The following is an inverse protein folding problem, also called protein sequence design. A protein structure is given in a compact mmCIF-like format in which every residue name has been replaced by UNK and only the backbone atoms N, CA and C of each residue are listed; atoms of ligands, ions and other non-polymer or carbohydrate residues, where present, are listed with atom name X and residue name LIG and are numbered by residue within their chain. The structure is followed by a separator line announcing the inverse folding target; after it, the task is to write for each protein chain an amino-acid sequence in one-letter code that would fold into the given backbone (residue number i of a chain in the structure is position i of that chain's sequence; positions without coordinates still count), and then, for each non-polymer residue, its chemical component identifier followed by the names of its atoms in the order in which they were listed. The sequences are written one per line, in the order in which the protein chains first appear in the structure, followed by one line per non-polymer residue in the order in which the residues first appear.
data_IF_631016600244
#
_entry.id   IF_631016600244
#
_cell.length_a   1.000
_cell.length_b   1.000
_cell.length_c   1.000
_cell.angle_alpha   90.00
_cell.angle_beta   90.00
_cell.angle_gamma   90.00
#
_symmetry.space_group_name_H-M   'P 1'
#
loop_
_entity.id
_entity.type
_entity.pdbx_description
1 polymer ?
#
# COMPACT_ATOMS: atom_id res chain seq x y z
N UNK A 1 19.38 12.53 15.27
CA UNK A 1 20.71 11.40 16.10
C UNK A 1 22.20 12.45 16.20
N UNK A 2 22.33 12.85 14.72
CA UNK A 2 23.38 12.84 14.32
C UNK A 2 23.80 14.14 14.92
N UNK A 3 23.03 14.63 15.32
CA UNK A 3 23.36 16.21 16.06
C UNK A 3 23.05 16.61 17.28
N UNK A 4 22.67 15.61 17.93
CA UNK A 4 23.12 15.04 19.34
C UNK A 4 24.40 14.26 19.92
N UNK A 5 24.34 13.89 18.86
CA UNK A 5 25.91 12.46 19.07
C UNK A 5 26.87 13.42 19.18
N UNK A 6 27.14 14.65 18.15
CA UNK A 6 28.06 15.18 17.10
C UNK A 6 28.87 14.39 16.68
N UNK A 7 28.00 13.78 15.71
CA UNK A 7 28.65 12.56 15.16
C UNK A 7 28.30 12.26 13.41
N UNK A 8 28.87 11.62 12.59
CA UNK A 8 27.96 11.35 11.30
C UNK A 8 27.19 10.38 11.22
N UNK A 9 26.42 10.02 10.52
CA UNK A 9 24.91 9.23 10.94
C UNK A 9 24.29 8.61 9.84
N UNK A 10 25.32 7.17 9.34
CA UNK A 10 24.84 6.46 8.52
C UNK A 10 23.38 5.37 8.33
N UNK A 11 22.44 5.81 7.81
CA UNK A 11 21.39 4.86 7.85
C UNK A 11 20.90 4.54 6.15
N UNK A 12 20.65 2.87 6.23
CA UNK A 12 20.38 1.77 5.71
C UNK A 12 19.32 0.72 5.86
N UNK A 13 18.16 0.93 5.49
CA UNK A 13 16.74 0.08 5.45
C UNK A 13 17.30 -0.83 4.55
N UNK A 14 16.66 -2.12 4.64
CA UNK A 14 16.77 -3.31 3.88
C UNK A 14 16.39 -3.13 2.59
N UNK A 15 16.70 -3.74 1.66
CA UNK A 15 16.58 -3.69 0.09
C UNK A 15 15.26 -3.86 -0.15
N UNK A 16 14.37 -3.77 -1.42
CA UNK A 16 13.45 -3.87 -2.00
C UNK A 16 13.51 -5.04 -1.90
N UNK A 17 14.80 -5.69 -2.42
CA UNK A 17 14.75 -7.36 -3.16
C UNK A 17 14.93 -8.24 -2.26
N UNK A 18 15.39 -7.55 -0.49
CA UNK A 18 14.83 -8.75 0.49
C UNK A 18 13.35 -9.56 0.43
N UNK A 19 13.28 -10.62 0.71
CA UNK A 19 12.13 -11.80 0.87
C UNK A 19 11.37 -11.24 1.92
N UNK A 20 10.42 -11.12 1.62
CA UNK A 20 9.29 -10.84 2.68
C UNK A 20 8.13 -11.18 2.34
N UNK A 21 6.91 -11.38 3.34
CA UNK A 21 5.60 -12.02 2.64
C UNK A 21 4.88 -10.71 3.10
N UNK A 22 4.89 -10.14 4.02
CA UNK A 22 3.81 -8.71 3.94
C UNK A 22 4.22 -7.10 4.20
N UNK A 23 5.24 -7.09 3.85
CA UNK A 23 5.98 -5.72 4.04
C UNK A 23 7.01 -5.49 2.78
N UNK A 24 7.01 -4.24 2.52
CA UNK A 24 8.29 -3.92 1.54
C UNK A 24 8.95 -3.12 2.02
N UNK A 25 9.93 -3.13 1.88
CA UNK A 25 11.31 -2.12 2.07
C UNK A 25 11.67 -1.09 1.24
N UNK A 26 11.54 -0.10 1.50
CA UNK A 26 11.80 1.14 0.92
C UNK A 26 13.38 1.47 -0.03
N UNK A 27 13.90 0.43 0.72
CA UNK A 27 15.37 0.64 0.28
C UNK A 27 16.40 2.08 0.49
N UNK A 28 15.64 2.52 1.29
CA UNK A 28 16.00 4.26 1.94
C UNK A 28 17.45 4.58 2.70
N UNK A 29 18.28 5.27 2.14
CA UNK A 29 19.85 5.71 2.68
C UNK A 29 19.70 6.73 3.09
N UNK A 30 20.26 7.55 3.98
CA UNK A 30 20.26 8.57 4.61
C UNK A 30 21.95 8.74 4.66
N UNK A 31 22.62 9.96 4.74
CA UNK A 31 23.82 10.33 5.40
C UNK A 31 23.72 12.18 6.03
N UNK A 32 23.64 11.60 6.88
CA UNK A 32 23.54 13.19 8.24
C UNK A 32 25.11 13.59 8.48
N UNK A 33 25.63 14.39 8.89
CA UNK A 33 26.73 14.99 9.80
C UNK A 33 25.80 16.18 10.41
N UNK A 34 26.41 16.26 12.03
CA UNK A 34 25.47 16.83 12.55
C UNK A 34 24.61 17.58 12.75
N UNK A 35 23.29 16.85 11.98
CA UNK A 35 22.09 17.42 11.84
C UNK A 35 21.31 17.83 10.81
N UNK A 36 23.08 18.21 9.58
CA UNK A 36 22.44 18.14 8.20
C UNK A 36 22.60 17.26 7.17
N UNK A 37 21.62 17.03 6.62
CA UNK A 37 21.50 15.62 5.33
C UNK A 37 22.66 15.92 4.17
N UNK A 38 23.40 15.13 4.00
CA UNK A 38 24.60 15.49 3.17
C UNK A 38 24.31 14.55 2.45
N UNK A 39 23.85 13.53 2.00
CA UNK A 39 23.00 12.96 0.96
C UNK A 39 21.75 12.21 0.96
N UNK A 40 20.96 11.65 0.41
CA UNK A 40 19.60 10.75 0.46
C UNK A 40 19.58 10.00 -0.74
N UNK A 41 18.94 8.62 -0.44
CA UNK A 41 18.52 8.04 -1.83
C UNK A 41 17.16 8.05 -2.71
N UNK A 42 16.88 7.61 -3.55
CA UNK A 42 15.71 7.74 -4.11
C UNK A 42 15.09 6.24 -3.38
N UNK A 43 13.75 6.36 -3.20
CA UNK A 43 12.86 5.37 -2.39
C UNK A 43 12.98 4.18 -3.51
N UNK A 44 13.31 2.83 -3.01
CA UNK A 44 12.96 1.69 -4.32
C UNK A 44 14.29 1.13 -4.97
N UNK A 45 15.60 2.09 -5.05
CA UNK A 45 16.34 2.12 -6.03
C UNK A 45 17.20 1.29 -4.98
N UNK A 46 18.42 0.46 -5.96
CA UNK A 46 19.49 0.02 -5.08
C UNK A 46 20.49 0.49 -5.69
N UNK A 47 20.87 2.07 -4.70
CA UNK A 47 22.29 2.50 -5.37
C UNK A 47 23.05 2.44 -4.02
N UNK A 48 24.23 2.90 -3.99
CA UNK A 48 25.20 3.02 -3.53
C UNK A 48 25.29 4.62 -3.01
N UNK A 49 25.32 5.25 -1.92
CA UNK A 49 25.32 6.41 -1.24
C UNK A 49 26.51 6.67 -0.92
N UNK A 50 27.15 8.12 -1.14
CA UNK A 50 28.54 8.18 -0.74
C UNK A 50 28.45 9.93 -0.70
N UNK A 51 29.42 10.01 0.60
CA UNK A 51 29.58 11.69 0.94
C UNK A 51 30.58 11.70 1.64
N UNK A 52 30.96 12.83 1.71
CA UNK A 52 32.68 13.60 2.19
C UNK A 52 32.43 13.29 3.75
N UNK A 53 33.02 13.40 5.04
CA UNK A 53 32.46 13.77 6.57
C UNK A 53 33.35 14.45 6.77
N UNK A 54 33.32 15.72 7.50
CA UNK A 54 34.11 16.53 7.97
C UNK A 54 34.79 15.99 9.11
N UNK A 55 35.70 15.13 9.99
CA UNK A 55 35.64 14.56 11.13
C UNK A 55 36.79 15.89 11.91
N UNK A 56 36.90 16.98 11.48
CA UNK A 56 37.84 17.81 11.99
C UNK A 56 36.46 18.76 12.70
N UNK A 57 35.43 19.38 11.93
CA UNK A 57 34.02 19.77 12.45
C UNK A 57 33.55 18.67 13.66
N UNK A 58 33.49 17.39 13.73
CA UNK A 58 32.79 17.15 14.47
C UNK A 58 33.49 16.99 15.87
N UNK A 59 34.92 16.94 15.36
CA UNK A 59 35.86 16.33 16.77
C UNK A 59 35.62 17.81 17.30
N UNK A 60 35.80 19.05 16.78
CA UNK A 60 35.43 20.68 17.31
C UNK A 60 34.46 20.64 17.78
N UNK A 61 32.62 20.56 17.38
CA UNK A 61 32.04 20.58 18.33
C UNK A 61 31.39 19.32 19.34
N UNK A 62 32.01 18.69 19.34
CA UNK A 62 32.17 17.41 20.58
C UNK A 62 33.07 18.77 21.52
N UNK A 63 33.67 18.70 21.46
CA UNK A 63 34.80 19.73 22.30
C UNK A 63 33.68 21.08 23.04
N UNK A 64 33.39 21.73 22.11
CA UNK A 64 32.19 22.84 22.48
C UNK A 64 31.32 22.40 23.00
N UNK A 65 30.62 21.49 22.97
CA UNK A 65 29.11 20.75 23.50
C UNK A 65 29.98 19.94 24.72
N UNK A 66 30.41 20.56 25.49
CA UNK A 66 30.87 19.39 26.78
C UNK A 66 29.39 18.53 26.88
N UNK A 67 29.72 17.09 26.80
CA UNK A 67 28.70 16.30 27.01
C UNK A 67 28.98 16.12 28.76
N UNK A 68 27.92 16.78 29.33
CA UNK A 68 28.09 16.11 30.67
C UNK A 68 27.45 14.90 31.19
N UNK A 69 28.63 14.22 31.65
CA UNK A 69 27.99 12.67 31.97
C UNK A 69 27.43 12.65 33.00
N UNK A 70 26.17 12.78 32.56
CA UNK A 70 25.22 12.75 33.22
C UNK A 70 25.32 10.85 34.31
N UNK A 71 26.01 10.27 34.11
CA UNK A 71 26.03 9.29 34.76
C UNK A 71 26.34 9.48 36.40
N UNK A 72 27.10 10.54 36.36
CA UNK A 72 27.94 10.96 37.44
C UNK A 72 27.08 11.64 38.52
N UNK A 73 25.39 12.07 38.33
CA UNK A 73 24.41 12.86 38.96
C UNK A 73 23.47 11.77 39.74
N UNK A 74 24.48 11.17 40.79
CA UNK A 74 23.36 10.41 41.86
C UNK A 74 22.33 11.31 43.06
N UNK A 75 22.39 12.66 42.86
CA UNK A 75 21.37 12.92 43.79
C UNK A 75 19.86 12.68 43.35
N UNK A 76 19.53 11.62 43.73
CA UNK A 76 18.38 10.86 43.70
C UNK A 76 17.31 11.77 44.30
N UNK A 77 18.14 12.79 45.59
CA UNK A 77 17.11 13.12 46.83
C UNK A 77 16.78 14.52 45.94
N UNK A 78 17.60 15.49 45.18
CA UNK A 78 17.33 16.93 44.62
C UNK A 78 16.19 16.90 44.12
N UNK A 79 14.77 16.31 43.67
CA UNK A 79 13.66 16.04 42.92
C UNK A 79 12.60 16.86 44.02
N UNK A 80 11.68 17.96 43.39
CA UNK A 80 11.02 18.31 44.55
C UNK A 80 9.53 17.38 43.79
N UNK A 81 9.11 16.62 44.57
CA UNK A 81 7.83 16.09 44.28
C UNK A 81 6.49 16.60 44.57
N UNK A 82 6.05 16.81 43.65
CA UNK A 82 4.45 17.60 44.08
C UNK A 82 3.52 16.04 43.41
N UNK A 83 2.73 16.59 44.78
CA UNK A 83 1.64 15.57 44.18
C UNK A 83 0.48 16.43 43.79
N UNK A 84 0.02 16.26 42.92
CA UNK A 84 -0.89 16.53 42.37
C UNK A 84 -2.43 15.70 42.24
N UNK A 85 -3.78 16.28 42.92
CA UNK A 85 -4.40 15.44 42.61
C UNK A 85 -5.41 15.91 41.18
N UNK A 86 -5.19 14.48 40.51
CA UNK A 86 -6.06 15.07 38.87
C UNK A 86 -7.38 14.50 39.00
N UNK A 87 -8.41 15.02 39.68
CA UNK A 87 -9.67 14.96 39.70
C UNK A 87 -9.92 14.98 38.45
N UNK A 88 -11.08 13.59 38.41
CA UNK A 88 -11.86 13.50 37.22
C UNK A 88 -12.95 14.52 36.87
N UNK A 89 -12.40 15.45 36.21
CA UNK A 89 -13.18 16.62 35.17
C UNK A 89 -14.07 15.48 34.01
N UNK A 90 -15.55 15.40 34.58
CA UNK A 90 -15.94 14.60 33.73
C UNK A 90 -16.43 15.82 32.28
N UNK A 91 -16.10 15.25 30.84
CA UNK A 91 -15.33 15.91 30.22
C UNK A 91 -14.78 17.52 29.88
N UNK A 92 -13.18 17.27 29.91
CA UNK A 92 -12.23 17.90 29.83
C UNK A 92 -12.77 18.75 28.48
N UNK A 93 -12.84 19.71 28.41
CA UNK A 93 -12.62 20.46 26.94
C UNK A 93 -11.10 20.39 26.52
N UNK A 94 -10.73 20.39 25.04
CA UNK A 94 -9.44 19.93 24.48
C UNK A 94 -9.12 21.36 24.10
N UNK A 95 -7.84 21.76 24.64
CA UNK A 95 -7.33 22.73 24.25
C UNK A 95 -6.74 23.06 22.93
N UNK A 96 -6.57 21.82 22.25
CA UNK A 96 -6.00 21.41 20.76
C UNK A 96 -6.97 20.80 20.04
N UNK A 97 -6.53 21.33 18.75
CA UNK A 97 -7.62 21.31 17.46
C UNK A 97 -7.15 19.78 17.39
N UNK A 98 -8.51 18.77 16.89
CA UNK A 98 -7.69 17.38 16.95
C UNK A 98 -8.46 16.99 15.28
N UNK A 99 -7.62 17.36 14.33
CA UNK A 99 -7.71 16.70 12.53
C UNK A 99 -8.85 15.43 12.68
N UNK A 100 -10.06 15.91 11.77
CA UNK A 100 -10.92 14.82 11.96
C UNK A 100 -10.35 13.77 10.75
N UNK A 101 -9.17 14.26 9.99
CA UNK A 101 -9.10 12.87 8.81
C UNK A 101 -7.43 12.93 9.57
N UNK A 102 -6.82 12.37 10.02
CA UNK A 102 -5.25 12.21 10.62
C UNK A 102 -4.76 11.98 9.70
N UNK A 103 -5.40 10.87 8.87
CA UNK A 103 -4.30 10.04 7.85
C UNK A 103 -4.24 11.00 6.24
N UNK A 104 -4.88 11.97 6.12
CA UNK A 104 -5.02 13.03 4.98
C UNK A 104 -4.33 14.22 4.93
N UNK A 105 -3.27 14.06 4.95
CA UNK A 105 -2.43 16.03 4.56
C UNK A 105 -3.49 16.77 3.96
N UNK A 106 -3.65 17.98 4.92
CA UNK A 106 -4.43 19.18 4.66
C UNK A 106 -3.77 19.58 3.74
N UNK A 107 -2.51 20.05 3.29
CA UNK A 107 -1.79 20.60 2.41
C UNK A 107 -1.65 19.80 1.33
N UNK A 108 -2.73 20.02 -0.09
CA UNK A 108 -2.50 19.07 -1.30
C UNK A 108 -1.44 18.83 -1.64
N UNK A 109 -0.02 19.23 -1.62
CA UNK A 109 1.45 19.19 -2.22
C UNK A 109 1.95 17.92 -1.16
N UNK A 110 1.76 17.92 -0.03
CA UNK A 110 1.94 16.65 1.02
C UNK A 110 1.05 15.42 0.61
N UNK A 111 -0.09 15.75 0.34
CA UNK A 111 -1.25 14.47 -0.27
C UNK A 111 -0.68 13.98 -1.79
N UNK A 112 -0.57 14.56 -1.97
CA UNK A 112 -0.38 14.50 -3.57
C UNK A 112 1.49 13.42 -3.74
N UNK A 113 1.85 14.01 -2.45
CA UNK A 113 3.44 13.56 -1.71
C UNK A 113 3.08 11.95 -1.71
N UNK A 114 2.34 12.05 -0.47
CA UNK A 114 1.86 10.77 0.19
C UNK A 114 1.32 9.64 -0.50
N UNK A 115 0.37 10.11 -1.32
CA UNK A 115 -0.68 9.19 -2.59
C UNK A 115 0.63 8.86 -3.44
N UNK A 116 1.41 9.45 -4.05
CA UNK A 116 2.38 8.79 -5.01
C UNK A 116 3.25 8.04 -3.88
N UNK A 117 3.57 7.95 -3.17
CA UNK A 117 4.33 7.34 -2.32
C UNK A 117 3.60 5.85 -2.20
N UNK A 118 2.51 5.75 -0.90
CA UNK A 118 1.93 4.85 -1.63
C UNK A 118 1.20 3.83 -2.84
N UNK A 119 1.45 4.96 -4.04
CA UNK A 119 1.07 3.77 -5.14
C UNK A 119 2.41 3.56 -5.67
N UNK A 120 3.54 4.20 -5.76
CA UNK A 120 4.73 3.75 -5.48
C UNK A 120 5.38 2.14 -4.35
N UNK A 121 4.84 2.03 -3.60
CA UNK A 121 4.90 1.21 -2.65
C UNK A 121 4.15 -0.40 -3.12
N UNK A 122 3.27 0.17 -3.32
CA UNK A 122 1.99 -1.00 -3.57
C UNK A 122 2.65 -1.73 -5.28
N UNK A 123 2.89 -0.95 -5.98
CA UNK A 123 3.59 -1.49 -7.48
C UNK A 123 5.03 -2.11 -7.12
N UNK A 124 6.22 -1.91 -6.00
CA UNK A 124 6.91 -2.19 -6.20
C UNK A 124 6.81 -3.55 -4.87
N UNK A 125 5.83 -3.95 -4.48
CA UNK A 125 5.17 -5.29 -3.54
C UNK A 125 4.97 -6.10 -4.72
N UNK A 126 4.11 -5.35 -5.21
CA UNK A 126 3.19 -6.59 -6.23
C UNK A 126 4.25 -6.91 -7.54
N UNK A 127 5.40 -5.72 -8.14
CA UNK A 127 6.86 -6.22 -8.68
C UNK A 127 7.33 -7.16 -8.12
N UNK A 128 7.59 -7.16 -6.70
CA UNK A 128 8.36 -8.30 -6.04
C UNK A 128 7.74 -9.65 -6.01
N UNK A 129 6.36 -9.89 -5.94
CA UNK A 129 5.81 -10.89 -5.95
C UNK A 129 5.98 -11.16 -7.25
N UNK A 130 5.54 -10.60 -8.78
CA UNK A 130 5.62 -11.67 -10.17
C UNK A 130 7.27 -11.89 -10.05
N UNK A 131 8.07 -11.00 -9.33
CA UNK A 131 9.14 -11.87 -9.63
C UNK A 131 9.86 -12.95 -9.05
N UNK A 132 9.46 -12.70 -7.68
CA UNK A 132 9.57 -14.04 -6.86
C UNK A 132 8.42 -15.39 -7.15
N UNK A 133 7.82 -15.47 -7.93
CA UNK A 133 6.60 -16.41 -8.48
C UNK A 133 6.84 -16.79 -9.47
N UNK A 134 7.91 -16.09 -10.35
CA UNK A 134 8.13 -15.81 -11.90
C UNK A 134 7.12 -15.80 -12.80
N UNK A 135 6.03 -15.07 -12.41
CA UNK A 135 4.55 -15.09 -13.03
C UNK A 135 5.20 -13.84 -14.00
N UNK A 136 4.31 -14.16 -15.37
CA UNK A 136 4.57 -13.14 -16.47
C UNK A 136 3.12 -12.37 -17.00
N UNK A 137 1.92 -13.18 -15.95
CA UNK A 137 1.37 -12.70 -16.70
C UNK A 137 -0.04 -12.51 -15.24
N UNK A 138 -0.64 -11.76 -15.34
CA UNK A 138 -2.09 -11.08 -14.43
C UNK A 138 -2.84 -11.14 -15.05
N UNK A 139 -4.21 -11.08 -13.62
CA UNK A 139 -5.89 -11.34 -14.21
C UNK A 139 -6.56 -10.30 -13.08
N UNK A 140 -7.17 -9.61 -13.52
CA UNK A 140 -7.83 -8.75 -13.20
C UNK A 140 -9.57 -8.57 -13.26
N UNK A 141 -10.17 -8.60 -12.04
CA UNK A 141 -11.42 -8.22 -12.03
C UNK A 141 -11.83 -6.73 -12.28
N UNK A 142 -12.66 -6.16 -13.88
CA UNK A 142 -12.50 -5.35 -13.35
C UNK A 142 -14.39 -5.03 -13.72
N UNK A 143 -14.78 -4.35 -12.49
CA UNK A 143 -16.41 -3.49 -12.15
C UNK A 143 -16.31 -2.44 -12.83
N UNK A 144 -15.52 -1.52 -13.29
CA UNK A 144 -15.72 -0.17 -13.66
C UNK A 144 -15.71 0.51 -12.16
N UNK A 145 -15.07 0.41 -11.08
CA UNK A 145 -16.09 0.84 -9.57
C UNK A 145 -14.18 1.56 -9.26
N UNK A 146 -14.06 2.06 -8.11
CA UNK A 146 -12.77 2.83 -7.56
C UNK A 146 -11.94 1.89 -7.63
N UNK A 147 -11.86 0.68 -6.79
CA UNK A 147 -10.98 -0.21 -6.17
C UNK A 147 -10.30 -1.28 -7.36
N UNK A 148 -11.07 -1.66 -8.41
CA UNK A 148 -10.71 -2.13 -9.81
C UNK A 148 -10.05 -1.27 -10.37
N UNK A 149 -10.27 -0.44 -10.41
CA UNK A 149 -9.56 1.39 -11.16
C UNK A 149 -8.13 1.45 -10.87
N UNK A 150 -8.10 1.35 -9.59
CA UNK A 150 -6.71 1.72 -8.77
C UNK A 150 -5.79 0.45 -8.64
N UNK A 151 -5.94 -0.53 -8.70
CA UNK A 151 -5.66 -2.45 -8.72
C UNK A 151 -4.97 -2.34 -10.29
N UNK A 152 -6.15 -1.88 -11.05
CA UNK A 152 -5.16 -2.20 -12.57
C UNK A 152 -4.30 -1.09 -12.87
N UNK A 153 -4.24 0.38 -12.49
CA UNK A 153 -3.27 1.24 -11.94
C UNK A 153 -1.91 0.56 -11.44
N UNK A 154 -2.04 0.42 -10.48
CA UNK A 154 -1.12 -0.33 -9.55
C UNK A 154 -0.51 -1.72 -10.77
N UNK A 155 -0.77 -2.42 -11.01
CA UNK A 155 -0.30 -4.01 -12.07
C UNK A 155 0.05 -3.48 -12.97
N UNK A 156 -0.26 -2.32 -13.91
CA UNK A 156 0.52 -1.83 -15.07
C UNK A 156 1.98 -1.17 -14.74
N UNK A 157 1.59 -0.46 -13.33
CA UNK A 157 3.17 0.37 -13.14
C UNK A 157 4.02 -0.97 -12.60
N UNK A 158 3.79 -1.81 -11.83
CA UNK A 158 4.07 -3.07 -11.25
C UNK A 158 5.16 -4.01 -12.39
N UNK A 159 3.71 -3.96 -13.74
CA UNK A 159 4.69 -4.88 -15.22
C UNK A 159 5.45 -3.77 -15.22
N UNK A 160 5.46 -2.55 -15.43
CA UNK A 160 6.69 -1.61 -15.79
C UNK A 160 7.91 -1.68 -15.17
N UNK A 161 7.96 -1.99 -14.22
CA UNK A 161 8.63 -2.31 -13.22
C UNK A 161 9.67 -3.30 -13.47
N UNK A 162 8.93 -4.40 -13.97
CA UNK A 162 9.57 -5.89 -14.12
C UNK A 162 9.85 -6.04 -15.87
N UNK A 163 9.70 -4.81 -16.33
CA UNK A 163 9.55 -4.99 -17.77
C UNK A 163 8.89 -6.20 -18.66
N UNK A 164 7.35 -6.24 -18.00
CA UNK A 164 6.82 -7.18 -18.80
C UNK A 164 5.16 -6.28 -19.68
N UNK A 165 5.35 -7.11 -20.51
CA UNK A 165 4.47 -6.19 -21.66
C UNK A 165 3.04 -6.05 -20.72
N UNK A 166 2.34 -5.01 -20.82
CA UNK A 166 1.20 -4.89 -20.17
C UNK A 166 -0.21 -5.87 -20.88
N UNK A 167 0.14 -6.32 -22.12
CA UNK A 167 -0.62 -7.32 -22.94
C UNK A 167 -1.07 -8.26 -22.05
N UNK A 168 -0.29 -8.80 -21.42
CA UNK A 168 -0.17 -9.97 -20.45
C UNK A 168 -0.69 -9.40 -19.20
N UNK A 169 -1.08 -8.59 -18.79
CA UNK A 169 -2.44 -8.02 -18.30
C UNK A 169 -3.76 -8.17 -18.59
N UNK A 170 -4.78 -9.46 -18.05
CA UNK A 170 -5.61 -9.78 -18.83
C UNK A 170 -6.95 -8.98 -17.60
N UNK A 171 -7.56 -8.45 -18.10
CA UNK A 171 -8.75 -7.09 -17.50
C UNK A 171 -9.93 -7.70 -17.88
N UNK A 172 -10.23 -8.62 -16.53
CA UNK A 172 -11.50 -9.43 -17.35
C UNK A 172 -12.82 -8.79 -16.49
N UNK A 173 -13.86 -8.20 -17.09
CA UNK A 173 -15.17 -7.60 -17.35
C UNK A 173 -15.92 -9.35 -17.43
N UNK A 174 -17.65 -8.72 -16.11
CA UNK A 174 -17.93 -10.17 -15.92
C UNK A 174 -19.34 -9.91 -15.92
N UNK A 175 -19.51 -9.67 -17.37
CA UNK A 175 -21.26 -8.83 -16.65
C UNK A 175 -22.01 -9.95 -16.63
N UNK A 176 -23.33 -9.71 -15.72
CA UNK A 176 -24.55 -10.32 -15.19
C UNK A 176 -25.43 -9.90 -14.35
N UNK A 177 -26.45 -9.78 -14.13
CA UNK A 177 -27.96 -9.87 -13.99
C UNK A 177 -27.95 -7.67 -13.44
N UNK A 178 -26.90 -7.53 -12.70
CA UNK A 178 -26.71 -5.81 -11.90
C UNK A 178 -25.93 -5.16 -12.83
N UNK A 179 -25.15 -5.51 -13.47
CA UNK A 179 -23.72 -4.52 -14.38
C UNK A 179 -24.78 -3.42 -14.93
N UNK A 180 -24.42 -2.19 -15.24
CA UNK A 180 -25.09 -0.97 -15.77
C UNK A 180 -24.21 -0.78 -16.85
N UNK A 181 -24.67 -0.27 -17.88
CA UNK A 181 -23.57 0.59 -19.29
C UNK A 181 -22.43 1.37 -19.42
N UNK A 182 -23.06 1.96 -17.80
CA UNK A 182 -21.82 3.05 -17.06
C UNK A 182 -20.67 2.28 -16.64
N UNK A 183 -20.70 1.51 -15.77
CA UNK A 183 -19.28 0.72 -15.13
C UNK A 183 -18.85 -0.21 -16.07
N UNK A 184 -19.41 -1.05 -17.01
CA UNK A 184 -19.40 -1.66 -18.10
C UNK A 184 -18.72 -0.66 -19.04
N UNK A 185 -18.31 0.50 -19.55
CA UNK A 185 -17.53 0.95 -20.12
C UNK A 185 -16.79 1.92 -20.06
N UNK A 186 -16.98 2.22 -18.54
CA UNK A 186 -15.80 2.72 -17.73
C UNK A 186 -14.43 1.62 -17.88
N UNK A 187 -14.70 0.01 -17.47
CA UNK A 187 -14.19 -1.25 -17.76
C UNK A 187 -13.32 -1.31 -18.89
N UNK A 188 -13.85 -1.10 -19.85
CA UNK A 188 -13.44 -1.43 -21.55
C UNK A 188 -12.69 0.10 -22.03
N UNK A 189 -13.07 0.77 -21.46
CA UNK A 189 -12.14 2.17 -21.63
C UNK A 189 -10.62 2.47 -20.70
N UNK A 190 -10.90 2.09 -19.38
CA UNK A 190 -9.86 2.01 -18.51
C UNK A 190 -8.88 1.04 -19.36
N UNK A 191 -9.37 -0.04 -19.67
CA UNK A 191 -8.65 -1.20 -20.49
C UNK A 191 -8.02 -1.24 -21.34
N UNK A 192 -8.39 -0.73 -21.97
CA UNK A 192 -7.60 0.31 -23.42
C UNK A 192 -6.90 1.17 -23.27
N UNK A 193 -7.09 2.39 -22.46
CA UNK A 193 -6.41 3.16 -22.16
C UNK A 193 -5.19 2.55 -21.50
N UNK A 194 -5.08 1.55 -20.29
CA UNK A 194 -3.61 1.31 -19.83
C UNK A 194 -3.09 0.25 -20.86
N UNK A 195 -3.56 0.10 -21.93
CA UNK A 195 -2.66 -1.20 -22.89
C UNK A 195 -3.00 -2.36 -22.62
N UNK A 196 -3.71 -3.01 -21.57
CA UNK A 196 -4.38 -4.23 -21.35
C UNK A 196 -4.83 -5.22 -22.15
N UNK A 197 -4.80 -6.42 -22.14
CA UNK A 197 -5.86 -7.43 -22.67
C UNK A 197 -7.42 -7.45 -22.14
N UNK A 198 -8.40 -6.65 -22.92
CA UNK A 198 -9.52 -6.86 -22.09
C UNK A 198 -10.01 -8.16 -22.70
N UNK A 199 -10.48 -8.71 -22.15
CA UNK A 199 -11.68 -9.91 -22.06
C UNK A 199 -13.11 -9.84 -21.26
N UNK A 200 -14.28 -10.11 -22.17
CA UNK A 200 -15.36 -10.55 -21.39
C UNK A 200 -15.94 -12.00 -21.86
N UNK A 201 -16.44 -12.16 -19.78
CA UNK A 201 -16.61 -13.22 -20.13
C UNK A 201 -18.33 -13.19 -18.74
N UNK A 202 -18.98 -13.80 -20.04
CA UNK A 202 -20.75 -13.87 -19.50
C UNK A 202 -21.09 -14.45 -18.74
N UNK A 203 -21.25 -14.62 -17.18
CA UNK A 203 -21.51 -15.25 -16.00
C UNK A 203 -22.73 -15.66 -15.67
N UNK A 204 -24.16 -15.12 -16.43
CA UNK A 204 -25.32 -14.97 -15.80
C UNK A 204 -25.55 -16.33 -16.09
N UNK A 205 -25.20 -17.67 -17.41
CA UNK A 205 -25.62 -19.13 -17.53
C UNK A 205 -25.41 -19.68 -16.65
N UNK A 206 -23.87 -19.52 -15.71
CA UNK A 206 -23.47 -20.06 -15.12
C UNK A 206 -24.13 -20.23 -13.68
N UNK A 207 -24.05 -18.61 -13.55
CA UNK A 207 -25.21 -17.98 -11.96
C UNK A 207 -26.22 -18.86 -12.24
N UNK A 208 -27.20 -18.86 -13.31
CA UNK A 208 -28.90 -19.56 -13.33
C UNK A 208 -28.43 -20.94 -13.25
N UNK A 209 -27.44 -21.43 -13.70
CA UNK A 209 -27.33 -23.09 -13.15
C UNK A 209 -27.22 -23.61 -11.52
N UNK A 210 -26.42 -22.78 -11.54
CA UNK A 210 -26.27 -22.60 -9.99
C UNK A 210 -27.48 -22.78 -9.19
N UNK A 211 -28.22 -21.70 -9.49
CA UNK A 211 -29.76 -21.16 -9.09
C UNK A 211 -30.70 -22.38 -8.51
N UNK A 212 -30.89 -22.85 -10.38
CA UNK A 212 -31.11 -24.38 -10.25
C UNK A 212 -30.94 -25.36 -9.56
N UNK A 213 -29.72 -25.23 -9.23
CA UNK A 213 -29.00 -26.50 -8.60
C UNK A 213 -29.56 -26.42 -7.17
N UNK A 214 -29.27 -24.77 -6.27
CA UNK A 214 -29.81 -25.10 -5.19
C UNK A 214 -31.20 -24.73 -4.59
N UNK A 215 -32.02 -24.67 -5.91
CA UNK A 215 -33.38 -24.27 -5.74
C UNK A 215 -33.77 -22.79 -5.40
N UNK A 216 -32.53 -21.73 -6.17
CA UNK A 216 -33.06 -20.11 -5.94
C UNK A 216 -33.97 -20.22 -6.70
N UNK A 217 -34.84 -18.75 -6.09
CA UNK A 217 -35.19 -17.95 -6.98
C UNK A 217 -34.86 -17.03 -7.65
N UNK A 218 -34.69 -16.72 -9.24
CA UNK A 218 -34.21 -15.43 -9.70
C UNK A 218 -34.96 -14.50 -9.66
N UNK A 219 -35.99 -14.20 -8.96
CA UNK A 219 -36.66 -13.47 -8.63
C UNK A 219 -36.59 -12.83 -6.76
N UNK A 220 -35.68 -13.64 -6.16
CA UNK A 220 -35.41 -13.50 -5.15
C UNK A 220 -33.86 -13.13 -5.08
N UNK A 221 -33.75 -11.13 -4.70
CA UNK A 221 -32.73 -10.71 -4.75
C UNK A 221 -31.94 -10.49 -2.91
N UNK A 222 -31.69 -11.78 -2.65
CA UNK A 222 -30.95 -11.68 -1.30
C UNK A 222 -29.66 -12.12 -1.46
N UNK A 223 -28.88 -12.47 -0.37
CA UNK A 223 -27.58 -12.68 -0.11
C UNK A 223 -27.48 -13.59 -0.67
N UNK A 224 -27.89 -14.68 -1.01
CA UNK A 224 -28.05 -16.11 -1.96
C UNK A 224 -27.46 -15.33 -3.33
N UNK A 225 -28.31 -14.82 -4.06
CA UNK A 225 -28.26 -14.15 -5.30
C UNK A 225 -27.22 -13.19 -5.63
N UNK A 226 -26.57 -12.54 -4.24
CA UNK A 226 -25.38 -11.59 -4.74
C UNK A 226 -24.38 -12.55 -4.35
N UNK A 227 -24.04 -13.57 -3.27
CA UNK A 227 -23.22 -14.27 -3.30
C UNK A 227 -22.63 -15.07 -4.34
N UNK A 228 -24.00 -15.62 -4.88
CA UNK A 228 -23.57 -16.50 -6.18
C UNK A 228 -23.34 -15.64 -7.23
N UNK A 229 -23.62 -14.75 -7.74
CA UNK A 229 -22.26 -14.20 -8.76
C UNK A 229 -20.79 -13.41 -8.25
N UNK A 230 -20.96 -13.42 -6.78
CA UNK A 230 -19.20 -12.94 -6.64
C UNK A 230 -18.44 -14.27 -6.71
N UNK A 231 -19.04 -15.23 -6.17
CA UNK A 231 -18.25 -16.46 -5.94
C UNK A 231 -17.98 -16.89 -7.98
N UNK A 232 -18.65 -17.09 -8.26
CA UNK A 232 -18.75 -17.59 -9.63
C UNK A 232 -17.97 -16.31 -10.35
N UNK A 233 -17.51 -14.95 -10.45
CA UNK A 233 -16.66 -14.14 -10.30
C UNK A 233 -15.13 -14.22 -10.55
N UNK A 234 -15.41 -14.99 -8.97
CA UNK A 234 -13.96 -14.79 -8.02
C UNK A 234 -13.43 -16.54 -9.27
N UNK A 235 -14.41 -17.36 -9.08
CA UNK A 235 -13.63 -19.09 -9.94
C UNK A 235 -13.33 -18.52 -11.54
N UNK A 236 -14.44 -17.77 -12.07
CA UNK A 236 -13.49 -17.84 -13.33
C UNK A 236 -12.27 -16.93 -13.07
N UNK A 237 -11.73 -16.13 -12.59
CA UNK A 237 -10.72 -15.24 -12.68
C UNK A 237 -9.68 -16.54 -12.12
N UNK A 238 -9.72 -17.07 -10.78
CA UNK A 238 -8.52 -18.24 -10.47
C UNK A 238 -8.20 -18.91 -11.67
N UNK A 239 -9.55 -19.58 -12.18
CA UNK A 239 -9.77 -20.79 -13.46
C UNK A 239 -8.65 -20.08 -14.83
N UNK A 240 -9.06 -18.86 -14.78
CA UNK A 240 -8.47 -18.25 -16.04
C UNK A 240 -6.62 -17.97 -15.70
N UNK A 241 -6.46 -17.79 -14.32
CA UNK A 241 -4.93 -17.50 -14.08
C UNK A 241 -4.58 -18.58 -14.04
N UNK A 242 -4.87 -19.61 -13.76
CA UNK A 242 -4.62 -21.07 -13.83
C UNK A 242 -3.84 -21.55 -15.51
N UNK A 243 -4.79 -21.48 -15.88
CA UNK A 243 -4.93 -21.66 -17.58
C UNK A 243 -3.89 -20.85 -18.10
N UNK A 244 -3.58 -19.70 -17.83
CA UNK A 244 -2.39 -18.85 -18.56
C UNK A 244 -1.05 -19.07 -17.68
N UNK A 245 -1.11 -19.26 -16.75
CA UNK A 245 -0.20 -19.75 -15.78
C UNK A 245 0.31 -18.05 -14.98
N UNK A 246 -0.61 -17.55 -14.60
CA UNK A 246 -0.65 -16.25 -14.44
C UNK A 246 -1.36 -16.06 -12.81
N UNK A 247 -1.06 -15.14 -12.07
CA UNK A 247 -1.66 -14.41 -10.88
C UNK A 247 -2.56 -13.72 -11.04
N UNK A 248 -4.06 -14.01 -9.76
CA UNK A 248 -5.13 -12.78 -9.75
C UNK A 248 -4.45 -12.08 -8.90
N UNK A 249 -5.38 -10.75 -9.07
CA UNK A 249 -5.04 -9.71 -8.65
C UNK A 249 -6.31 -9.26 -7.89
N UNK A 250 -6.02 -9.30 -6.31
CA UNK A 250 -7.32 -8.80 -5.79
C UNK A 250 -7.44 -7.16 -5.87
N UNK A 251 -8.58 -6.48 -5.58
CA UNK A 251 -9.03 -5.56 -5.17
C UNK A 251 -9.62 -4.94 -3.99
N UNK A 252 -10.00 -5.94 -3.25
CA UNK A 252 -10.37 -6.18 -1.74
C UNK A 252 -9.44 -4.95 -1.17
N UNK A 253 -10.22 -3.94 -0.26
CA UNK A 253 -9.52 -3.04 0.94
C UNK A 253 -9.97 -3.44 2.25
N UNK A 254 -9.55 -2.26 3.02
CA UNK A 254 -9.24 -2.63 4.28
C UNK A 254 -11.00 -2.05 4.72
N UNK A 255 -12.01 -1.27 4.26
CA UNK A 255 -12.97 -1.38 4.36
C UNK A 255 -13.96 -2.60 4.78
N UNK A 256 -13.64 -3.48 3.56
CA UNK A 256 -14.06 -4.83 3.23
C UNK A 256 -13.43 -5.66 4.12
N UNK A 257 -12.31 -5.52 4.67
CA UNK A 257 -11.75 -6.44 6.00
C UNK A 257 -12.34 -6.35 6.94
N UNK A 258 -12.46 -4.66 7.66
CA UNK A 258 -12.94 -4.48 8.67
C UNK A 258 -15.07 -4.83 8.59
N UNK A 259 -15.04 -5.13 7.75
CA UNK A 259 -16.81 -5.14 7.72
C UNK A 259 -16.88 -6.58 7.68
N UNK A 260 -15.91 -8.00 7.49
CA UNK A 260 -16.33 -9.12 6.78
C UNK A 260 -16.90 -9.22 5.42
N UNK A 261 -16.85 -8.27 4.52
CA UNK A 261 -17.33 -8.51 3.08
C UNK A 261 -16.51 -9.08 2.14
N UNK A 262 -15.58 -9.83 2.19
CA UNK A 262 -15.06 -10.12 1.78
C UNK A 262 -15.34 -11.47 0.64
N UNK A 263 -15.43 -11.66 -0.44
CA UNK A 263 -15.81 -12.87 -1.52
C UNK A 263 -14.38 -14.13 -0.68
N UNK A 264 -15.14 -15.33 -0.36
CA UNK A 264 -14.22 -16.50 -0.34
C UNK A 264 -14.75 -17.68 -1.09
#
# INVERSE_FOLDING_TARGET
QSKKCCCAYLFSSASNLESTQEVVFSSSKLIYESGELLAESNLYENQILYSDIDVGLLALERQKNQFEDFSQNEDKDSFLKIQVDISNKKNPQLDRKIPSSPFIPQNIDECNERCLQVVKMQANALAKRLKHTNCKSAVIGLSGGLDSTLALLITTMAFDLCNLPRKSIYSITMPCFGTTDRTYNNACKLANECGTTLKEINISQSVKMHFQDIGQDEKNHDVTYENSQARERTQVLMDFANKINGIVIGTGDLSELALGWCTY
#
